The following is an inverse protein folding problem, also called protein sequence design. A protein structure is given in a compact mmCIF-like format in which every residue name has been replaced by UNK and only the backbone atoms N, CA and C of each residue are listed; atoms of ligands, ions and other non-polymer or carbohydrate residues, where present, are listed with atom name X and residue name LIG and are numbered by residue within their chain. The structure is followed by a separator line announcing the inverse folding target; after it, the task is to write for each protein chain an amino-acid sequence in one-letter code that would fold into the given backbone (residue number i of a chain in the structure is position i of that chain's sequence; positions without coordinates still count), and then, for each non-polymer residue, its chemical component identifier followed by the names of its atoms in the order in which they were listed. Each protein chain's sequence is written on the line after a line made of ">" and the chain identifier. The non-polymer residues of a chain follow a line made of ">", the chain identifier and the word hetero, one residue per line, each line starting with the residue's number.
data_IF_435329962286
#
_entry.id   IF_435329962286
#
_cell.length_a   1.000
_cell.length_b   1.000
_cell.length_c   1.000
_cell.angle_alpha   90.00
_cell.angle_beta   90.00
_cell.angle_gamma   90.00
#
_symmetry.space_group_name_H-M   'P 1'
#
loop_
_entity.id
_entity.type
_entity.pdbx_description
1 polymer ?
#
# COMPACT_ATOMS: atom_id res chain seq x y z
N UNK A 1 -23.83 14.70 3.93
CA UNK A 1 -23.50 13.18 4.49
C UNK A 1 -22.43 13.69 5.12
N UNK A 2 -21.55 14.52 5.43
CA UNK A 2 -20.95 15.08 6.57
C UNK A 2 -21.39 16.13 7.59
N UNK A 3 -21.90 16.25 8.50
CA UNK A 3 -22.38 16.99 9.40
C UNK A 3 -21.73 17.27 10.42
N UNK A 4 -21.15 15.99 10.80
CA UNK A 4 -20.38 15.75 12.32
C UNK A 4 -18.55 15.82 11.96
N UNK A 5 -18.15 16.62 12.45
CA UNK A 5 -16.67 16.77 12.95
C UNK A 5 -16.24 15.57 13.21
N UNK A 6 -15.03 15.08 12.23
CA UNK A 6 -14.72 13.70 12.68
C UNK A 6 -13.58 14.00 13.52
N UNK A 7 -13.47 13.93 14.99
CA UNK A 7 -11.86 14.22 15.94
C UNK A 7 -11.20 13.36 15.72
N UNK A 8 -11.36 11.76 15.04
CA UNK A 8 -10.61 10.61 15.59
C UNK A 8 -11.04 9.54 14.41
N UNK A 9 -9.74 8.75 14.12
CA UNK A 9 -9.65 7.34 13.03
C UNK A 9 -9.40 6.18 13.60
N UNK A 10 -10.01 5.18 13.96
CA UNK A 10 -10.13 4.04 14.77
C UNK A 10 -8.98 3.73 14.08
N UNK A 11 -8.69 3.14 12.38
CA UNK A 11 -8.14 2.71 11.42
C UNK A 11 -7.83 3.07 10.28
N UNK A 12 -6.50 3.87 9.65
CA UNK A 12 -5.95 3.63 8.67
C UNK A 12 -5.25 2.87 7.90
N UNK A 13 -5.83 2.78 6.69
CA UNK A 13 -5.73 1.43 5.99
C UNK A 13 -5.03 1.99 4.09
N UNK A 14 -3.47 1.84 4.19
CA UNK A 14 -3.11 2.24 2.75
C UNK A 14 -2.44 1.28 2.03
N UNK A 15 -2.50 1.38 0.92
CA UNK A 15 -2.37 0.36 0.14
C UNK A 15 -1.04 0.81 -1.13
N UNK A 16 0.16 0.40 -1.74
CA UNK A 16 0.90 0.47 -2.72
C UNK A 16 0.52 2.42 -2.39
N UNK A 17 1.22 3.02 -3.71
CA UNK A 17 1.17 4.21 -3.68
C UNK A 17 0.44 5.25 -2.74
N UNK A 18 -0.98 4.47 -2.07
CA UNK A 18 -1.61 5.12 -1.03
C UNK A 18 -0.88 5.03 0.16
N UNK A 19 -0.21 4.29 0.57
CA UNK A 19 0.96 4.51 1.75
C UNK A 19 1.61 5.51 1.47
N UNK A 20 2.15 6.28 1.08
CA UNK A 20 2.92 7.67 0.47
C UNK A 20 2.12 8.69 0.88
N UNK A 21 0.69 8.79 0.38
CA UNK A 21 -0.22 9.62 0.55
C UNK A 21 -0.42 9.97 1.83
N UNK A 22 -1.14 8.32 2.43
CA UNK A 22 -1.31 8.43 3.86
C UNK A 22 0.10 8.26 4.94
N UNK A 23 1.09 8.12 4.72
CA UNK A 23 2.31 9.10 5.59
C UNK A 23 1.99 10.99 5.79
N UNK A 24 1.72 11.52 4.55
CA UNK A 24 1.74 13.07 4.20
C UNK A 24 0.54 13.20 5.22
N UNK A 25 -0.57 13.07 4.77
CA UNK A 25 -1.37 12.95 5.75
C UNK A 25 -1.18 12.92 7.01
N UNK A 26 -0.77 11.76 7.99
CA UNK A 26 -0.50 11.34 9.03
C UNK A 26 0.11 12.35 9.44
N UNK A 27 1.20 13.12 8.47
CA UNK A 27 2.03 14.01 9.37
C UNK A 27 1.54 15.16 9.38
N UNK A 28 0.37 15.82 8.87
CA UNK A 28 -0.31 16.95 8.55
C UNK A 28 -1.43 17.18 9.48
N UNK A 29 -2.17 16.01 9.51
CA UNK A 29 -3.42 15.50 10.37
C UNK A 29 -3.23 16.23 11.71
N UNK A 30 -4.51 16.58 12.46
CA UNK A 30 -4.70 17.05 13.92
C UNK A 30 -5.58 15.78 14.66
N UNK A 31 -6.13 14.82 13.50
CA UNK A 31 -7.37 13.99 13.78
C UNK A 31 -6.24 12.50 14.91
N UNK A 32 -7.31 12.67 16.17
CA UNK A 32 -6.51 11.20 16.80
C UNK A 32 -6.75 9.89 15.55
N UNK A 33 -5.25 9.22 15.69
CA UNK A 33 -5.28 8.19 14.90
C UNK A 33 -5.05 6.99 15.89
N UNK A 34 -5.81 5.56 15.86
CA UNK A 34 -5.61 4.43 16.32
C UNK A 34 -4.75 3.60 16.24
N UNK A 35 -4.87 3.24 15.09
CA UNK A 35 -4.33 2.35 14.27
C UNK A 35 -3.82 2.31 12.64
N UNK A 36 -2.79 2.26 11.85
CA UNK A 36 -2.08 2.43 10.92
C UNK A 36 -1.55 1.16 10.00
N UNK A 37 -2.52 0.86 9.47
CA UNK A 37 -1.78 -0.41 8.19
C UNK A 37 -1.65 -0.30 7.05
N UNK A 38 -0.02 -0.50 6.81
CA UNK A 38 0.42 0.02 5.24
C UNK A 38 0.63 -0.99 4.54
N UNK A 39 0.07 -1.99 3.74
CA UNK A 39 0.21 -2.85 2.56
C UNK A 39 0.93 -2.90 1.40
N UNK A 40 1.81 -3.56 1.32
CA UNK A 40 2.79 -3.26 0.22
C UNK A 40 3.25 -1.90 -0.01
N UNK A 41 3.01 -1.09 1.01
CA UNK A 41 3.75 0.41 0.82
C UNK A 41 4.93 0.40 0.38
N UNK A 42 4.91 1.54 -1.02
CA UNK A 42 6.40 1.56 -1.80
C UNK A 42 7.84 2.16 -0.99
N UNK A 43 7.21 3.10 -0.01
CA UNK A 43 8.60 3.58 0.43
C UNK A 43 9.63 4.12 -0.48
N UNK A 44 9.64 3.73 -1.81
CA UNK A 44 10.94 3.54 -2.36
C UNK A 44 11.82 5.11 -3.00
N UNK A 45 12.14 5.72 -2.35
CA UNK A 45 13.05 6.94 -2.82
C UNK A 45 13.52 6.77 -3.94
N UNK A 46 12.76 7.41 -5.16
CA UNK A 46 13.49 7.08 -6.33
C UNK A 46 13.78 7.99 -7.36
N UNK A 47 15.44 8.74 -7.69
CA UNK A 47 15.59 9.98 -8.58
C UNK A 47 14.71 10.44 -9.91
N UNK A 48 14.26 11.59 -9.71
CA UNK A 48 13.84 12.16 -10.91
C UNK A 48 14.25 11.54 -12.15
N UNK A 49 15.45 11.17 -12.47
CA UNK A 49 15.39 10.19 -13.66
C UNK A 49 14.96 9.03 -13.88
N UNK A 50 15.02 8.28 -12.98
CA UNK A 50 14.86 6.83 -12.88
C UNK A 50 13.12 6.85 -13.04
N UNK A 51 12.54 7.88 -12.16
CA UNK A 51 10.92 8.00 -11.92
C UNK A 51 10.72 8.54 -13.69
N UNK A 52 11.06 9.53 -14.07
CA UNK A 52 10.90 9.47 -15.76
C UNK A 52 10.91 8.68 -16.84
N UNK A 53 11.86 7.41 -16.52
CA UNK A 53 12.46 6.40 -17.25
C UNK A 53 10.81 5.55 -16.76
N UNK A 54 10.50 4.93 -15.77
CA UNK A 54 9.57 3.98 -15.16
C UNK A 54 8.22 4.34 -15.56
N UNK A 55 7.73 5.51 -15.60
CA UNK A 55 6.63 6.49 -15.83
C UNK A 55 6.17 5.54 -17.28
N UNK A 56 6.25 5.79 -18.39
CA UNK A 56 5.76 5.11 -19.36
C UNK A 56 5.55 3.64 -19.30
N UNK A 57 6.78 3.08 -18.71
CA UNK A 57 6.55 1.23 -18.97
C UNK A 57 5.42 0.97 -18.16
N UNK A 58 5.33 1.75 -16.33
CA UNK A 58 4.13 1.32 -15.64
C UNK A 58 2.95 1.63 -16.42
N UNK A 59 2.90 2.89 -17.16
CA UNK A 59 1.23 3.32 -18.08
C UNK A 59 1.29 2.17 -18.77
N UNK A 60 2.55 1.52 -19.56
CA UNK A 60 1.63 0.70 -20.51
C UNK A 60 1.72 -0.56 -20.14
N UNK A 61 2.03 -0.86 -18.76
CA UNK A 61 1.81 -2.50 -18.28
C UNK A 61 0.20 -2.58 -17.58
N UNK A 62 -0.25 -1.49 -16.89
CA UNK A 62 -1.70 -0.98 -16.18
C UNK A 62 -2.32 -1.08 -17.87
N UNK A 63 -2.35 -0.29 -18.73
CA UNK A 63 -2.89 0.02 -20.07
C UNK A 63 -3.00 -1.40 -21.07
N UNK A 64 -2.19 -2.02 -20.39
CA UNK A 64 -2.31 -3.67 -21.14
C UNK A 64 -3.33 -4.58 -21.10
N UNK A 65 -3.88 -4.72 -19.32
CA UNK A 65 -4.89 -4.81 -18.60
C UNK A 65 -5.82 -4.69 -19.71
N UNK A 66 -6.21 -3.54 -19.91
CA UNK A 66 -7.30 -2.99 -20.50
C UNK A 66 -7.32 -3.34 -22.12
N UNK A 67 -5.87 -3.37 -22.44
CA UNK A 67 -6.01 -3.85 -24.33
C UNK A 67 -6.20 -5.21 -24.37
N UNK A 68 -5.60 -6.50 -23.18
CA UNK A 68 -5.89 -7.65 -23.11
C UNK A 68 -6.94 -8.34 -23.09
N UNK A 69 -7.94 -7.43 -22.62
CA UNK A 69 -9.31 -7.48 -21.83
C UNK A 69 -9.20 -8.70 -20.51
N UNK A 70 -8.10 -8.20 -19.53
CA UNK A 70 -7.85 -8.53 -18.15
C UNK A 70 -6.90 -9.80 -18.29
N UNK A 71 -6.69 -10.09 -19.74
CA UNK A 71 -5.29 -11.57 -19.81
C UNK A 71 -4.17 -11.51 -19.08
N UNK A 72 -3.36 -10.06 -19.32
CA UNK A 72 -2.67 -9.82 -18.55
C UNK A 72 -2.23 -9.82 -17.05
N UNK A 73 -3.24 -9.50 -16.42
CA UNK A 73 -3.32 -9.16 -14.96
C UNK A 73 -3.08 -10.45 -14.17
N UNK A 74 -3.59 -11.60 -14.27
CA UNK A 74 -2.37 -12.40 -13.29
C UNK A 74 -0.81 -12.12 -13.63
N UNK A 75 -0.38 -11.79 -14.42
CA UNK A 75 0.77 -11.60 -15.06
C UNK A 75 1.52 -10.36 -13.84
N UNK A 76 0.63 -9.51 -13.90
CA UNK A 76 0.81 -7.75 -13.26
C UNK A 76 0.50 -7.67 -12.05
N UNK A 77 -0.87 -7.90 -11.43
CA UNK A 77 -1.36 -7.63 -10.50
C UNK A 77 -1.09 -9.19 -9.57
N UNK A 78 -0.90 -10.47 -10.29
CA UNK A 78 -0.85 -11.83 -9.56
C UNK A 78 -2.47 -12.24 -9.28
N UNK A 79 -3.18 -11.80 -10.25
CA UNK A 79 -4.31 -11.91 -9.53
C UNK A 79 -5.10 -12.61 -10.84
N UNK A 80 -6.04 -14.11 -10.92
CA UNK A 80 -6.77 -14.45 -11.83
C UNK A 80 -8.50 -14.88 -11.60
N UNK A 81 -8.35 -13.71 -10.26
CA UNK A 81 -10.00 -13.77 -9.72
C UNK A 81 -11.03 -13.16 -11.07
N UNK A 82 -12.08 -13.98 -11.43
CA UNK A 82 -12.87 -12.85 -12.37
C UNK A 82 -13.41 -11.80 -11.82
N UNK A 83 -13.88 -12.06 -10.81
CA UNK A 83 -15.17 -10.96 -10.23
C UNK A 83 -14.30 -9.37 -10.02
N UNK A 84 -13.17 -9.56 -9.70
CA UNK A 84 -12.48 -8.43 -9.66
C UNK A 84 -11.80 -7.92 -10.49
N UNK A 85 -11.87 -8.76 -11.51
CA UNK A 85 -10.99 -8.33 -12.79
C UNK A 85 -11.51 -7.10 -13.81
N UNK A 86 -13.57 -6.74 -13.84
CA UNK A 86 -13.86 -6.05 -14.32
C UNK A 86 -13.33 -4.65 -13.97
N UNK A 87 -13.04 -4.36 -12.97
CA UNK A 87 -12.54 -3.43 -11.83
C UNK A 87 -10.65 -2.79 -12.23
N UNK A 88 -10.30 -3.60 -12.60
CA UNK A 88 -8.72 -3.76 -13.20
C UNK A 88 -8.65 -3.43 -14.81
N UNK A 89 -9.50 -3.69 -15.68
CA UNK A 89 -9.98 -3.23 -16.67
C UNK A 89 -10.43 -1.85 -16.82
N UNK A 90 -11.27 -1.37 -16.03
CA UNK A 90 -12.02 -0.72 -16.01
C UNK A 90 -10.86 0.80 -15.53
N UNK A 91 -10.14 0.74 -14.77
CA UNK A 91 -8.75 0.94 -14.19
C UNK A 91 -8.20 1.87 -15.46
N UNK A 92 -7.49 0.52 -16.05
CA UNK A 92 -6.87 0.59 -17.23
C UNK A 92 -7.15 1.33 -18.08
N UNK A 93 -8.27 1.33 -18.46
CA UNK A 93 -9.28 2.32 -19.41
C UNK A 93 -9.39 3.53 -19.28
N UNK A 94 -9.42 3.72 -18.19
CA UNK A 94 -9.54 5.01 -17.23
C UNK A 94 -8.20 6.10 -16.99
N UNK A 95 -7.39 5.33 -16.81
CA UNK A 95 -5.61 5.46 -16.80
C UNK A 95 -5.11 6.81 -17.69
N UNK A 96 -5.64 7.58 -17.25
CA UNK A 96 -4.83 8.89 -18.49
C UNK A 96 -2.70 9.16 -17.76
N UNK A 97 -2.05 8.89 -18.53
CA UNK A 97 -0.71 9.07 -18.40
C UNK A 97 0.17 10.48 -17.45
N UNK A 98 -0.61 11.75 -17.47
CA UNK A 98 -0.83 12.92 -17.05
C UNK A 98 -0.98 12.19 -15.33
N UNK A 99 -1.92 12.09 -15.01
CA UNK A 99 -2.27 11.42 -13.98
C UNK A 99 -1.16 10.57 -13.37
N UNK A 100 -1.08 9.59 -13.47
CA UNK A 100 -0.08 8.61 -13.54
C UNK A 100 1.28 9.47 -13.24
N UNK A 101 1.97 10.30 -14.20
CA UNK A 101 3.32 10.66 -13.85
C UNK A 101 3.10 12.02 -12.92
N UNK A 102 1.78 12.41 -12.39
CA UNK A 102 1.90 13.19 -11.58
C UNK A 102 2.15 12.94 -10.19
N UNK A 103 1.30 11.53 -9.96
CA UNK A 103 1.24 10.76 -8.54
C UNK A 103 2.59 9.70 -8.39
N UNK A 104 2.96 9.60 -9.62
CA UNK A 104 4.58 9.33 -9.38
C UNK A 104 5.47 9.91 -9.15
N UNK A 105 5.78 11.12 -9.38
CA UNK A 105 6.66 12.49 -9.03
C UNK A 105 6.29 13.16 -7.52
N UNK A 106 4.75 12.72 -7.18
CA UNK A 106 4.67 13.21 -5.71
C UNK A 106 4.65 12.42 -4.97
N UNK A 107 4.62 10.73 -4.95
CA UNK A 107 4.55 9.48 -3.94
C UNK A 107 5.76 9.10 -3.89
N UNK A 108 6.66 9.04 -5.03
CA UNK A 108 8.01 8.40 -5.33
C UNK A 108 9.49 9.39 -5.07
N UNK A 109 8.84 10.63 -4.46
CA UNK A 109 10.42 11.41 -4.86
C UNK A 109 11.37 10.94 -3.89
N UNK A 110 11.96 11.55 -3.71
CA UNK A 110 13.39 11.33 -2.75
C UNK A 110 13.35 12.35 -1.96
N UNK A 111 12.55 12.37 -0.99
CA UNK A 111 12.69 13.06 0.13
C UNK A 111 12.66 11.89 1.20
N UNK A 112 13.01 12.91 2.62
CA UNK A 112 12.95 11.99 3.90
C UNK A 112 11.76 11.72 4.63
N UNK A 113 11.78 10.14 5.43
CA UNK A 113 10.74 9.52 6.09
C UNK A 113 9.89 10.94 6.39
N UNK A 114 8.53 10.86 6.24
CA UNK A 114 7.99 11.90 7.38
C UNK A 114 8.10 11.58 8.52
N UNK A 115 7.76 12.70 9.62
CA UNK A 115 7.63 12.07 11.08
C UNK A 115 7.09 11.35 11.46
N UNK A 116 7.01 10.49 12.31
CA UNK A 116 5.47 9.72 12.54
C UNK A 116 6.24 9.66 14.26
N UNK A 117 4.60 9.92 15.07
CA UNK A 117 4.61 10.30 16.28
C UNK A 117 5.11 8.76 16.85
N UNK A 118 6.01 8.81 17.93
CA UNK A 118 6.43 7.43 18.75
C UNK A 118 5.29 6.45 19.33
N UNK A 119 4.21 7.38 19.73
CA UNK A 119 3.20 6.64 19.97
C UNK A 119 2.23 5.84 18.89
N UNK A 120 2.00 6.73 17.86
CA UNK A 120 1.14 6.41 16.62
C UNK A 120 2.48 5.05 16.18
N UNK A 121 3.59 5.08 15.92
CA UNK A 121 4.45 3.93 15.67
C UNK A 121 3.82 2.71 16.23
N UNK A 122 3.62 2.29 17.94
CA UNK A 122 3.71 1.51 18.41
C UNK A 122 2.29 0.42 17.82
N UNK A 123 1.48 1.22 16.86
CA UNK A 123 0.17 0.63 16.37
C UNK A 123 0.16 1.24 14.86
N UNK A 124 1.29 1.04 14.21
CA UNK A 124 1.70 1.21 12.74
C UNK A 124 2.56 -0.24 12.22
N UNK A 125 1.69 -0.66 11.32
CA UNK A 125 2.07 -1.92 11.14
C UNK A 125 2.57 -1.86 9.38
N UNK A 126 3.57 -2.13 9.02
CA UNK A 126 4.06 -1.96 7.23
C UNK A 126 4.59 -3.64 7.31
N UNK A 127 3.42 -3.71 6.68
CA UNK A 127 3.55 -4.83 5.90
C UNK A 127 3.64 -5.37 4.28
N UNK A 128 5.13 -6.13 4.58
CA UNK A 128 5.52 -6.80 2.97
C UNK A 128 5.36 -8.30 2.88
N UNK A 129 5.11 -8.19 1.52
CA UNK A 129 5.00 -9.66 0.67
C UNK A 129 6.83 -10.18 0.61
N UNK A 130 6.69 -11.17 1.06
CA UNK A 130 8.31 -11.58 0.86
C UNK A 130 9.26 -12.10 -0.28
N UNK A 131 7.79 -12.34 -1.33
CA UNK A 131 8.52 -11.90 -3.11
C UNK A 131 8.11 -10.83 -3.89
N UNK A 132 8.01 -9.64 -3.11
CA UNK A 132 7.59 -8.23 -3.88
C UNK A 132 8.78 -7.66 -3.96
N UNK A 133 8.83 -6.54 -5.02
CA UNK A 133 9.80 -5.86 -5.49
C UNK A 133 10.46 -4.77 -4.17
N UNK A 134 9.35 -4.56 -3.49
CA UNK A 134 9.58 -3.64 -2.72
C UNK A 134 10.33 -3.83 -1.04
N UNK A 135 10.29 -5.53 -1.08
CA UNK A 135 10.76 -6.12 0.51
C UNK A 135 12.10 -5.22 0.38
N UNK A 136 13.05 -4.94 -0.28
CA UNK A 136 14.27 -4.49 -0.25
C UNK A 136 14.13 -2.92 0.44
N UNK A 137 13.04 -2.25 0.34
CA UNK A 137 13.17 -1.15 1.23
C UNK A 137 12.93 -1.21 2.54
N UNK A 138 12.41 -2.42 3.12
CA UNK A 138 11.88 -2.62 4.60
C UNK A 138 12.73 -2.04 5.87
N UNK A 139 14.63 -2.54 5.22
CA UNK A 139 15.04 -1.77 6.34
C UNK A 139 15.14 -0.77 6.55
N UNK A 140 14.94 0.17 5.20
CA UNK A 140 15.03 1.59 5.02
C UNK A 140 13.96 2.45 6.03
N UNK A 141 12.67 1.32 5.87
CA UNK A 141 11.31 2.13 6.93
C UNK A 141 11.92 1.52 8.26
N UNK A 142 12.45 0.10 8.79
CA UNK A 142 12.60 0.09 10.07
C UNK A 142 13.27 0.80 11.01
N UNK A 143 14.73 1.39 9.96
CA UNK A 143 15.40 2.38 10.25
C UNK A 143 15.02 3.64 10.86
N UNK A 144 13.55 4.57 10.08
CA UNK A 144 12.99 5.71 10.03
C UNK A 144 11.94 5.26 11.10
N UNK A 145 11.43 4.27 11.28
CA UNK A 145 10.43 3.87 12.16
C UNK A 145 10.71 2.72 13.00
N UNK A 146 11.35 2.86 14.34
CA UNK A 146 11.93 2.10 15.00
C UNK A 146 10.85 1.16 15.72
N UNK A 147 9.88 1.88 16.41
CA UNK A 147 8.97 1.94 17.27
C UNK A 147 7.91 0.86 16.59
N UNK A 148 7.57 0.89 15.46
CA UNK A 148 6.36 -0.08 14.25
C UNK A 148 6.17 -1.06 14.62
N UNK A 149 5.50 -1.74 13.72
CA UNK A 149 5.62 -3.32 13.45
C UNK A 149 5.75 -3.63 11.96
N UNK A 150 6.95 -4.90 12.03
CA UNK A 150 7.08 -5.13 10.32
C UNK A 150 6.54 -6.75 9.72
N UNK A 151 5.10 -6.73 9.51
CA UNK A 151 5.05 -8.16 9.75
C UNK A 151 5.32 -8.61 8.06
N UNK A 152 5.38 -9.41 7.68
CA UNK A 152 6.16 -10.18 5.89
C UNK A 152 4.95 -11.51 6.16
N UNK A 153 4.55 -11.46 5.16
CA UNK A 153 3.48 -12.40 3.94
C UNK A 153 4.33 -13.23 3.36
N UNK A 154 4.74 -14.29 3.83
CA UNK A 154 5.55 -15.25 3.20
C UNK A 154 5.07 -16.26 2.26
N UNK A 155 5.88 -15.98 0.59
CA UNK A 155 5.17 -16.28 -0.30
C UNK A 155 4.58 -15.31 -1.43
N UNK A 156 3.75 -14.23 -0.76
CA UNK A 156 2.91 -12.94 -0.84
C UNK A 156 3.72 -12.06 -1.53
N UNK A 157 3.01 -11.85 -3.11
CA UNK A 157 3.51 -10.57 -3.41
C UNK A 157 2.93 -9.54 -3.37
N UNK A 158 3.26 -8.22 -3.61
CA UNK A 158 2.36 -7.11 -3.40
C UNK A 158 1.28 -6.88 -3.71
N UNK A 159 0.28 -6.50 -2.62
CA UNK A 159 -1.14 -6.26 -2.22
C UNK A 159 -1.70 -7.77 -2.75
N UNK A 160 -1.06 -9.07 -2.52
CA UNK A 160 -1.63 -10.30 -2.88
C UNK A 160 -2.81 -10.73 -1.76
N UNK A 161 -2.43 -10.40 -0.70
CA UNK A 161 -3.17 -11.20 0.31
C UNK A 161 -4.82 -10.44 0.46
N UNK A 162 -4.65 -9.14 0.33
CA UNK A 162 -6.14 -8.92 0.24
C UNK A 162 -6.78 -8.97 -0.97
N UNK A 163 -6.27 -9.17 -2.07
CA UNK A 163 -6.51 -9.82 -3.74
C UNK A 163 -7.34 -10.96 -3.44
N UNK A 164 -6.65 -11.79 -2.63
CA UNK A 164 -6.78 -13.44 -2.78
C UNK A 164 -7.72 -13.31 -1.55
N UNK A 165 -7.57 -13.29 -0.67
CA UNK A 165 -8.58 -13.77 1.13
C UNK A 165 -8.75 -11.89 1.28
N UNK A 166 -10.00 -11.61 0.65
CA UNK A 166 -10.19 -10.18 1.34
C UNK A 166 -11.30 -10.25 2.49
N UNK A 167 -11.47 -11.62 2.70
CA UNK A 167 -12.34 -11.82 4.30
C UNK A 167 -11.10 -11.46 5.20
N UNK A 168 -10.51 -12.73 4.87
CA UNK A 168 -9.00 -12.94 5.92
C UNK A 168 -8.34 -11.15 6.09
N UNK A 169 -8.27 -10.92 5.22
CA UNK A 169 -7.12 -9.83 4.99
C UNK A 169 -8.47 -8.88 6.28
N UNK A 170 -9.41 -8.46 6.26
CA UNK A 170 -10.90 -7.82 6.83
C UNK A 170 -10.38 -8.54 8.56
N UNK A 171 -10.73 -9.06 8.34
CA UNK A 171 -10.68 -10.04 9.79
C UNK A 171 -9.26 -9.77 10.70
N UNK A 172 -8.41 -9.82 10.03
CA UNK A 172 -6.93 -9.44 10.07
C UNK A 172 -6.79 -8.39 10.73
N UNK A 173 -7.60 -6.79 9.34
CA UNK A 173 -7.59 -5.59 10.14
C UNK A 173 -8.23 -5.61 11.02
N UNK A 174 -9.72 -6.01 11.84
CA UNK A 174 -10.45 -5.70 12.80
C UNK A 174 -9.47 -6.52 13.92
N UNK A 175 -8.59 -7.47 13.50
CA UNK A 175 -8.03 -8.41 14.84
C UNK A 175 -6.54 -6.73 15.42
N UNK A 176 -5.85 -6.41 14.42
CA UNK A 176 -5.51 -5.59 14.70
C UNK A 176 -6.41 -4.13 15.51
N UNK A 177 -7.27 -3.74 15.05
CA UNK A 177 -8.01 -2.66 16.19
C UNK A 177 -8.88 -3.11 17.22
N UNK A 178 -8.94 -4.35 17.28
CA UNK A 178 -9.49 -4.71 18.62
C UNK A 178 -8.87 -5.12 19.52
N UNK A 179 -7.94 -5.80 19.52
CA UNK A 179 -6.56 -6.70 20.22
C UNK A 179 -5.16 -6.24 20.28
N UNK A 180 -4.77 -4.98 19.10
CA UNK A 180 -3.28 -4.53 18.69
C UNK A 180 -2.61 -5.80 18.83
N UNK A 181 -2.76 -6.86 17.85
CA UNK A 181 -1.82 -7.55 17.52
C UNK A 181 -2.29 -8.25 16.75
N UNK A 182 -2.18 -8.55 15.43
CA UNK A 182 -1.79 -9.71 14.25
C UNK A 182 -2.28 -10.96 14.26
N UNK A 183 -3.14 -11.70 14.43
CA UNK A 183 -3.58 -12.92 14.25
C UNK A 183 -2.51 -13.88 14.03
N UNK A 184 -2.76 -15.53 14.44
CA UNK A 184 -1.53 -16.06 13.93
C UNK A 184 -1.98 -16.64 12.41
N UNK A 185 -1.33 -15.94 11.71
CA UNK A 185 -1.75 -17.18 10.17
C UNK A 185 -0.18 -17.52 9.77
N UNK A 186 0.21 -19.14 8.92
CA UNK A 186 0.23 -19.78 8.62
C UNK A 186 1.85 -19.23 8.14
N UNK A 187 1.43 -17.97 7.06
CA UNK A 187 2.25 -17.22 6.24
C UNK A 187 2.61 -16.21 7.17
N UNK A 188 1.90 -15.66 7.94
CA UNK A 188 2.61 -14.43 8.71
C UNK A 188 3.97 -14.71 9.28
N UNK A 189 5.29 -14.00 9.11
CA UNK A 189 6.75 -14.06 9.80
C UNK A 189 6.19 -12.57 11.05
N UNK A 190 6.25 -12.23 11.86
CA UNK A 190 6.43 -11.24 12.49
C UNK A 190 7.82 -10.63 12.88
#
# INVERSE_FOLDING_TARGET
>A
LYGEAVDSLALVVASSLGADLAMAFLAETKLSVGHVFFDGGQFAQIGKAARRIMTPFLFLAIRSVYLSNGKTLKKIMWCDDDEIKPYFIAAGKNLRYANLRRQISDSLEDKPFPALPIELQKNAYFEFGSIEDHYKYRDAVMKAYPGANYPVFEGYNHMQYQIRDPKGFSEMLRSVMEKNCLPNLPFLRK
#
